data_IF_741406897715
#
_entry.id   IF_741406897715
#
_cell.length_a   1.000
_cell.length_b   1.000
_cell.length_c   1.000
_cell.angle_alpha   90.00
_cell.angle_beta   90.00
_cell.angle_gamma   90.00
#
_symmetry.space_group_name_H-M   'P 1'
#
loop_
_entity.id
_entity.type
_entity.pdbx_description
1 polymer ?
#
# COMPACT_ATOMS: atom_id res chain seq x y z
N UNK A 1 -27.80 13.18 10.73
CA UNK A 1 -28.06 12.76 9.32
C UNK A 1 -28.62 11.07 8.67
N UNK A 2 -29.90 10.97 8.90
CA UNK A 2 -29.58 9.37 8.37
C UNK A 2 -29.01 9.27 7.36
N UNK A 3 -28.03 8.48 7.44
CA UNK A 3 -27.06 8.00 5.73
C UNK A 3 -28.06 7.61 4.88
N UNK A 4 -28.00 9.31 3.47
CA UNK A 4 -28.60 8.29 2.31
C UNK A 4 -27.91 7.36 2.18
N UNK A 5 -29.03 6.01 1.93
CA UNK A 5 -28.04 5.00 1.20
C UNK A 5 -27.61 5.48 -0.05
N UNK A 6 -26.33 6.04 -0.49
CA UNK A 6 -26.02 6.25 -1.49
C UNK A 6 -26.05 4.71 -2.60
N UNK A 7 -26.70 5.08 -3.56
CA UNK A 7 -26.14 3.51 -4.58
C UNK A 7 -24.77 3.32 -4.87
N UNK A 8 -25.14 1.78 -4.87
CA UNK A 8 -23.78 1.50 -5.17
C UNK A 8 -22.92 2.04 -6.07
N UNK A 9 -22.95 1.93 -7.35
CA UNK A 9 -22.45 2.62 -8.45
C UNK A 9 -21.74 3.92 -8.22
N UNK A 10 -22.72 4.77 -7.58
CA UNK A 10 -22.46 6.11 -6.92
C UNK A 10 -21.20 6.25 -6.24
N UNK A 11 -21.36 5.10 -4.95
CA UNK A 11 -19.92 5.43 -4.23
C UNK A 11 -18.83 4.64 -5.34
N UNK A 12 -18.69 3.90 -5.95
CA UNK A 12 -17.51 3.43 -6.63
C UNK A 12 -17.33 4.61 -7.57
N UNK A 13 -17.98 5.09 -7.96
CA UNK A 13 -17.90 6.32 -8.87
C UNK A 13 -17.07 7.16 -7.79
N UNK A 14 -17.62 7.77 -6.78
CA UNK A 14 -17.16 8.72 -5.99
C UNK A 14 -15.76 8.38 -5.34
N UNK A 15 -15.87 7.42 -4.78
CA UNK A 15 -14.30 6.62 -4.60
C UNK A 15 -13.42 6.59 -5.65
N UNK A 16 -13.49 6.56 -7.21
CA UNK A 16 -12.66 6.54 -7.64
C UNK A 16 -12.07 7.83 -8.25
N UNK A 17 -13.11 8.67 -8.50
CA UNK A 17 -12.65 9.40 -8.89
C UNK A 17 -11.68 10.20 -7.32
N UNK A 18 -12.01 10.35 -6.33
CA UNK A 18 -11.68 11.07 -5.42
C UNK A 18 -10.26 10.31 -5.13
N UNK A 19 -9.97 8.71 -5.32
CA UNK A 19 -8.54 8.28 -5.83
C UNK A 19 -7.71 8.62 -6.63
N UNK A 20 -8.72 9.02 -7.84
CA UNK A 20 -7.51 8.77 -8.81
C UNK A 20 -6.84 11.06 -8.29
N UNK A 21 -7.98 11.96 -7.83
CA UNK A 21 -7.58 13.17 -7.76
C UNK A 21 -6.67 13.08 -6.51
N UNK A 22 -6.91 11.95 -5.46
CA UNK A 22 -5.38 12.13 -4.78
C UNK A 22 -4.15 11.65 -4.89
N UNK A 23 -4.24 10.64 -6.34
CA UNK A 23 -2.80 10.26 -6.57
C UNK A 23 -2.54 11.31 -7.95
N UNK A 24 -3.61 11.82 -8.55
CA UNK A 24 -2.31 12.62 -9.40
C UNK A 24 -2.06 13.55 -8.80
N UNK A 25 -2.52 14.53 -7.56
CA UNK A 25 -2.34 15.46 -6.58
C UNK A 25 -0.63 14.86 -6.16
N UNK A 26 -0.82 14.18 -5.30
CA UNK A 26 0.23 13.61 -4.82
C UNK A 26 1.62 13.17 -5.80
N UNK A 27 1.16 12.69 -6.56
CA UNK A 27 2.41 12.52 -7.95
C UNK A 27 2.89 13.48 -8.64
N UNK A 28 2.17 14.53 -8.32
CA UNK A 28 2.80 16.29 -8.82
C UNK A 28 3.43 16.86 -7.65
N UNK A 29 2.89 16.36 -6.46
CA UNK A 29 4.14 17.17 -5.16
C UNK A 29 5.24 17.66 -5.56
N UNK A 30 5.77 16.57 -6.32
CA UNK A 30 7.68 16.63 -5.85
C UNK A 30 7.69 17.72 -6.61
N UNK A 31 6.85 18.13 -8.31
CA UNK A 31 7.49 18.70 -8.90
C UNK A 31 7.67 20.14 -8.23
N UNK A 32 6.12 20.30 -7.43
CA UNK A 32 5.71 21.76 -7.10
C UNK A 32 6.66 22.06 -5.98
N UNK A 33 7.65 21.36 -5.54
CA UNK A 33 8.70 21.14 -4.34
C UNK A 33 9.91 21.44 -5.09
N UNK A 34 10.08 21.35 -6.35
CA UNK A 34 11.21 21.56 -7.31
C UNK A 34 12.56 20.19 -7.35
N UNK A 35 11.55 18.73 -6.70
CA UNK A 35 12.94 17.91 -6.55
C UNK A 35 12.82 17.68 -7.64
N UNK A 36 14.49 17.33 -7.97
CA UNK A 36 15.51 17.29 -9.19
C UNK A 36 15.78 15.76 -9.25
N UNK A 37 16.67 15.19 -10.37
CA UNK A 37 17.41 14.13 -10.30
C UNK A 37 18.15 14.08 -9.34
N UNK A 38 19.01 15.40 -8.93
CA UNK A 38 20.10 15.38 -8.46
C UNK A 38 19.87 15.43 -6.49
N UNK A 39 18.36 15.27 -6.43
CA UNK A 39 17.57 15.46 -4.97
C UNK A 39 18.00 14.29 -4.27
N UNK A 40 18.15 13.74 -3.03
CA UNK A 40 17.96 12.67 -2.69
C UNK A 40 17.07 11.64 -3.16
N UNK A 41 17.32 10.67 -3.43
CA UNK A 41 15.93 9.76 -3.83
C UNK A 41 14.74 9.45 -3.20
N UNK A 42 15.16 9.41 -1.75
CA UNK A 42 13.89 9.71 -0.70
C UNK A 42 13.24 10.54 -0.39
N UNK A 43 13.50 11.60 -0.73
CA UNK A 43 13.00 12.74 -0.62
C UNK A 43 11.44 12.88 -1.09
N UNK A 44 11.53 12.88 -2.81
CA UNK A 44 10.32 12.50 -3.65
C UNK A 44 9.13 11.76 -3.39
N UNK A 45 9.75 10.50 -2.67
CA UNK A 45 8.98 9.66 -2.16
C UNK A 45 8.28 9.90 -0.90
N UNK A 46 8.98 10.86 0.06
CA UNK A 46 8.76 11.31 1.28
C UNK A 46 7.43 12.56 0.96
N UNK A 47 7.89 13.40 0.35
CA UNK A 47 6.46 14.29 -0.40
C UNK A 47 5.34 13.31 -1.04
N UNK A 48 5.63 12.63 -1.62
CA UNK A 48 4.58 12.32 -2.20
C UNK A 48 3.45 11.55 -1.15
N UNK A 49 4.56 10.48 -0.43
CA UNK A 49 3.04 9.81 0.75
C UNK A 49 3.16 10.96 1.36
N UNK A 50 3.47 12.20 2.04
CA UNK A 50 3.31 13.17 2.90
C UNK A 50 1.41 13.70 2.52
N UNK A 51 2.00 14.34 1.37
CA UNK A 51 0.73 14.81 0.61
C UNK A 51 -0.27 13.82 0.38
N UNK A 52 -0.10 12.36 0.25
CA UNK A 52 -1.23 11.52 0.24
C UNK A 52 -1.65 11.13 1.67
N UNK A 53 -1.49 11.28 2.72
CA UNK A 53 -1.51 10.66 3.76
C UNK A 53 -2.28 12.12 4.18
N UNK A 54 -1.63 13.42 3.87
CA UNK A 54 -2.38 14.54 4.64
C UNK A 54 -4.17 14.69 3.90
N UNK A 55 -3.94 14.48 2.25
CA UNK A 55 -5.51 14.35 1.94
C UNK A 55 -6.31 13.58 2.27
N UNK A 56 -5.89 12.08 2.44
CA UNK A 56 -6.40 11.46 3.09
C UNK A 56 -6.94 11.24 4.43
N UNK A 57 -6.31 11.80 5.64
CA UNK A 57 -6.77 12.19 6.71
C UNK A 57 -7.68 13.53 6.87
N UNK A 58 -7.57 14.42 6.14
CA UNK A 58 -8.07 15.42 6.12
C UNK A 58 -9.92 14.98 5.72
N UNK A 59 -9.49 14.21 4.22
CA UNK A 59 -11.13 13.81 4.12
C UNK A 59 -11.90 12.98 4.64
N UNK A 60 -10.94 12.03 5.23
CA UNK A 60 -11.73 11.16 6.40
C UNK A 60 -12.39 12.08 7.37
N UNK A 61 -11.57 12.80 8.28
CA UNK A 61 -12.33 13.81 9.14
C UNK A 61 -13.66 14.60 8.78
N UNK A 62 -13.47 14.83 7.71
CA UNK A 62 -14.50 15.37 6.91
C UNK A 62 -15.62 14.34 7.03
N UNK A 63 -15.20 13.47 6.03
CA UNK A 63 -16.63 12.73 5.82
C UNK A 63 -17.13 11.89 6.90
N UNK A 64 -16.16 11.64 8.14
CA UNK A 64 -16.76 10.69 10.09
C UNK A 64 -16.96 12.06 10.87
N UNK A 65 -16.65 13.09 10.38
CA UNK A 65 -17.13 14.26 11.11
C UNK A 65 -16.40 14.43 12.45
N UNK A 66 -15.35 13.71 12.42
CA UNK A 66 -13.91 13.82 13.35
C UNK A 66 -14.18 11.99 13.78
N UNK A 67 -14.87 11.00 13.70
CA UNK A 67 -14.87 9.83 14.22
C UNK A 67 -14.46 8.85 13.61
N UNK A 68 -13.04 9.05 13.04
CA UNK A 68 -12.27 7.96 12.51
C UNK A 68 -12.01 7.19 12.99
N UNK A 69 -12.41 6.30 13.93
CA UNK A 69 -12.04 5.19 14.30
C UNK A 69 -12.95 4.41 13.52
N UNK A 70 -13.56 4.78 12.70
CA UNK A 70 -14.93 3.99 11.76
C UNK A 70 -14.32 3.61 10.72
N UNK A 71 -13.30 4.13 10.50
CA UNK A 71 -12.40 4.18 9.35
C UNK A 71 -10.69 3.73 9.48
N UNK A 72 -11.15 2.74 10.64
CA UNK A 72 -10.06 1.83 11.04
C UNK A 72 -8.63 2.70 11.95
N UNK A 73 -8.88 3.70 12.04
CA UNK A 73 -8.07 4.15 12.68
C UNK A 73 -8.15 3.84 14.64
N UNK A 74 -8.01 2.90 14.70
CA UNK A 74 -8.52 2.26 16.04
C UNK A 74 -7.31 0.63 16.35
N UNK A 75 -7.28 0.25 17.26
CA UNK A 75 -6.80 -0.67 17.57
C UNK A 75 -7.87 -2.19 17.22
N UNK A 76 -8.81 -2.23 17.02
CA UNK A 76 -9.97 -3.02 16.86
C UNK A 76 -9.74 -4.15 17.39
N UNK A 77 -9.86 -5.67 16.57
CA UNK A 77 -9.84 -6.69 17.35
C UNK A 77 -8.33 -7.10 16.65
N UNK A 78 -7.55 -5.93 16.17
CA UNK A 78 -5.98 -6.65 16.26
C UNK A 78 -4.90 -7.01 17.68
N UNK A 79 -4.51 -7.96 17.23
CA UNK A 79 -3.63 -8.73 17.97
C UNK A 79 -2.12 -9.32 16.94
N UNK A 80 -1.26 -8.67 18.14
CA UNK A 80 0.27 -8.80 17.32
C UNK A 80 0.10 -10.62 17.40
N UNK A 81 0.37 -11.59 16.13
CA UNK A 81 1.24 -12.73 16.22
C UNK A 81 1.90 -12.87 15.97
N UNK A 82 3.20 -13.94 16.08
CA UNK A 82 4.18 -14.14 14.98
C UNK A 82 4.05 -14.77 13.95
N UNK A 83 2.72 -15.02 13.51
CA UNK A 83 2.20 -15.65 12.52
C UNK A 83 2.26 -14.32 10.93
N UNK A 84 1.82 -12.86 11.79
CA UNK A 84 2.09 -11.97 10.91
C UNK A 84 3.30 -11.84 10.48
N UNK A 85 4.42 -12.30 10.54
CA UNK A 85 6.05 -12.19 10.52
C UNK A 85 6.27 -13.07 9.31
N UNK A 86 5.20 -14.15 8.84
CA UNK A 86 4.97 -14.85 8.23
C UNK A 86 5.27 -14.45 6.50
N UNK A 87 4.78 -13.11 6.46
CA UNK A 87 3.95 -12.26 5.09
C UNK A 87 5.54 -11.76 4.37
N UNK A 88 7.03 -11.72 5.12
CA UNK A 88 7.98 -11.27 5.05
C UNK A 88 8.41 -12.64 3.80
N UNK A 89 8.20 -13.73 4.01
CA UNK A 89 8.43 -14.92 2.89
C UNK A 89 8.06 -14.46 1.83
N UNK A 90 6.81 -14.31 1.24
CA UNK A 90 6.66 -14.52 -0.02
C UNK A 90 7.34 -13.69 -1.01
N UNK A 91 7.35 -12.55 -0.37
CA UNK A 91 8.30 -11.16 -0.89
C UNK A 91 9.91 -11.40 -1.16
N UNK A 92 10.27 -12.22 -0.08
CA UNK A 92 11.70 -12.38 0.17
C UNK A 92 12.51 -13.39 -0.95
N UNK A 93 11.49 -14.87 -1.39
CA UNK A 93 11.12 -15.53 -1.96
C UNK A 93 11.40 -15.16 -3.50
N UNK A 94 10.37 -14.19 -3.99
CA UNK A 94 10.53 -13.41 -4.83
C UNK A 94 11.40 -12.80 -5.54
N UNK A 95 12.12 -11.80 -4.36
CA UNK A 95 13.71 -11.12 -4.76
C UNK A 95 14.62 -12.19 -4.80
N UNK A 96 14.97 -13.36 -4.01
CA UNK A 96 15.50 -13.99 -4.67
C UNK A 96 15.74 -14.48 -5.77
N UNK A 97 14.33 -15.00 -6.73
CA UNK A 97 14.20 -15.43 -7.36
C UNK A 97 14.73 -14.62 -8.74
N UNK A 98 14.45 -13.26 -8.74
CA UNK A 98 14.50 -12.08 -9.11
C UNK A 98 15.92 -12.09 -9.52
N UNK A 99 16.94 -11.76 -8.37
CA UNK A 99 18.22 -12.13 -8.25
C UNK A 99 18.92 -13.52 -9.01
N UNK A 100 18.68 -14.37 -9.26
CA UNK A 100 18.85 -15.65 -9.60
C UNK A 100 18.51 -15.46 -11.21
N UNK A 101 17.69 -14.83 -11.48
CA UNK A 101 17.11 -14.63 -12.31
C UNK A 101 18.01 -13.19 -13.45
N UNK A 102 18.37 -12.71 -13.00
CA UNK A 102 19.01 -11.85 -13.12
C UNK A 102 20.63 -12.11 -13.90
N UNK A 103 21.47 -11.76 -15.10
CA UNK A 103 22.16 -12.37 -15.78
C UNK A 103 23.39 -11.06 -15.84
N UNK A 104 23.17 -10.16 -15.70
CA UNK A 104 24.02 -8.74 -15.65
C UNK A 104 24.61 -8.92 -14.33
N UNK A 105 26.23 -8.67 -14.81
CA UNK A 105 27.10 -8.52 -13.97
C UNK A 105 26.78 -6.31 -13.15
N UNK A 106 26.15 -6.07 -13.75
CA UNK A 106 25.73 -4.55 -13.52
C UNK A 106 24.23 -4.20 -13.20
N UNK A 107 23.60 -5.36 -13.54
CA UNK A 107 22.08 -5.13 -12.93
C UNK A 107 22.30 -6.10 -11.84
N UNK A 108 23.20 -6.93 -11.23
CA UNK A 108 23.77 -7.69 -10.09
C UNK A 108 24.14 -6.09 -9.01
N UNK A 109 25.10 -5.32 -9.40
CA UNK A 109 25.60 -4.11 -8.81
C UNK A 109 24.93 -3.39 -8.40
N UNK A 110 23.90 -2.73 -9.20
CA UNK A 110 22.77 -2.08 -8.72
C UNK A 110 21.67 -2.79 -7.86
N UNK A 111 21.37 -3.88 -7.87
CA UNK A 111 20.25 -4.31 -6.59
C UNK A 111 21.02 -4.76 -5.84
N UNK A 112 22.47 -4.85 -5.39
CA UNK A 112 23.35 -5.25 -3.98
C UNK A 112 23.53 -3.83 -3.67
N UNK A 113 23.32 -2.59 -4.17
CA UNK A 113 23.52 -1.11 -3.54
C UNK A 113 22.82 -1.56 -2.38
N UNK A 114 23.57 -1.14 -0.80
CA UNK A 114 22.81 -0.71 0.17
C UNK A 114 22.15 0.23 0.13
N UNK A 115 20.91 -0.17 0.87
CA UNK A 115 19.84 0.91 1.04
C UNK A 115 20.70 2.09 1.62
N UNK A 116 20.07 3.59 2.02
CA UNK A 116 20.52 4.31 2.89
C UNK A 116 19.60 4.27 4.03
N UNK A 117 19.86 4.49 4.73
CA UNK A 117 18.87 4.44 6.22
C UNK A 117 17.61 5.04 6.04
N UNK A 118 17.31 6.25 5.48
CA UNK A 118 16.13 7.52 4.64
C UNK A 118 15.72 6.24 3.47
N UNK A 119 16.14 5.60 2.89
CA UNK A 119 15.02 4.86 1.84
C UNK A 119 14.42 3.93 2.32
N UNK A 120 14.99 3.01 3.78
CA UNK A 120 14.27 2.34 5.02
C UNK A 120 13.05 2.54 5.58
N UNK A 121 13.97 4.24 5.87
CA UNK A 121 12.38 4.91 6.46
C UNK A 121 11.72 5.40 5.71
N UNK A 122 11.73 6.32 5.01
CA UNK A 122 10.77 6.67 3.93
C UNK A 122 9.98 6.23 3.07
N UNK A 123 10.85 5.21 2.56
CA UNK A 123 10.39 4.34 1.04
C UNK A 123 9.43 2.58 1.94
N UNK A 124 10.58 2.23 2.88
CA UNK A 124 9.73 1.11 2.47
C UNK A 124 8.39 0.96 4.58
N UNK A 125 9.01 2.17 5.26
CA UNK A 125 8.11 2.03 6.95
C UNK A 125 7.07 3.50 6.28
N UNK A 126 7.36 4.63 5.81
CA UNK A 126 6.80 5.62 6.20
C UNK A 126 5.57 5.51 4.68
N UNK A 127 6.18 5.14 3.51
CA UNK A 127 5.31 5.04 2.37
C UNK A 127 3.83 3.98 2.96
N UNK A 128 4.62 2.74 3.94
CA UNK A 128 3.66 1.68 3.98
C UNK A 128 2.26 2.54 4.31
N UNK A 129 2.74 3.00 5.64
CA UNK A 129 1.88 4.08 6.58
C UNK A 129 1.04 4.91 5.95
N UNK A 130 1.59 5.44 5.29
CA UNK A 130 0.99 6.73 4.18
C UNK A 130 -0.24 5.89 2.94
N UNK A 131 0.49 5.23 2.31
CA UNK A 131 -0.62 4.11 1.56
C UNK A 131 -1.73 3.34 2.00
N UNK A 132 -1.20 3.15 3.27
CA UNK A 132 -2.39 2.36 4.04
C UNK A 132 -3.58 3.19 4.38
N UNK A 133 -3.69 4.11 4.74
CA UNK A 133 -4.42 5.32 5.50
C UNK A 133 -5.03 5.59 3.82
N UNK A 134 -4.21 5.95 2.77
CA UNK A 134 -5.05 6.12 1.74
C UNK A 134 -5.89 5.15 1.53
N UNK A 135 -5.50 4.19 0.94
CA UNK A 135 -6.30 2.85 0.10
C UNK A 135 -7.24 1.94 1.01
N UNK A 136 -6.65 2.09 2.29
CA UNK A 136 -7.69 1.33 3.66
C UNK A 136 -8.20 2.21 5.01
N UNK A 137 -7.48 3.27 4.84
CA UNK A 137 -8.05 4.03 5.63
C UNK A 137 -9.41 4.98 5.13
N UNK A 138 -8.82 5.27 4.11
CA UNK A 138 -10.07 6.66 3.17
C UNK A 138 -10.76 5.60 2.05
N UNK A 139 -10.36 5.15 0.75
CA UNK A 139 -11.01 4.37 -0.24
C UNK A 139 -11.84 3.05 0.12
N UNK A 140 -11.05 2.27 1.35
CA UNK A 140 -11.91 0.71 1.13
C UNK A 140 -13.02 1.15 2.88
N UNK A 141 -12.55 2.04 3.55
CA UNK A 141 -13.68 2.54 4.39
C UNK A 141 -14.60 3.10 4.05
N UNK A 142 -14.64 4.37 2.91
CA UNK A 142 -16.05 4.45 1.94
C UNK A 142 -16.48 3.62 1.31
N UNK A 143 -16.41 2.36 0.86
CA UNK A 143 -16.74 1.54 0.85
C UNK A 143 -17.28 0.83 1.70
N UNK A 144 -17.27 0.84 2.65
CA UNK A 144 -17.72 -0.46 4.04
C UNK A 144 -18.85 -0.78 3.74
N UNK A 145 -20.44 0.50 3.41
CA UNK A 145 -21.30 -0.31 3.02
C UNK A 145 -21.84 -1.57 1.94
N UNK A 146 -20.67 -1.61 0.94
CA UNK A 146 -20.61 -2.02 0.20
C UNK A 146 -20.18 -3.91 0.69
N UNK A 147 -19.80 -4.26 1.96
CA UNK A 147 -18.74 -5.25 2.33
C UNK A 147 -19.86 -6.90 2.25
N UNK A 148 -21.28 -6.51 1.97
CA UNK A 148 -22.51 -7.76 2.12
C UNK A 148 -21.67 -7.82 0.41
N UNK A 149 -21.10 -7.34 -0.78
CA UNK A 149 -21.28 -7.61 -1.64
C UNK A 149 -19.61 -8.33 -2.34
N UNK A 150 -19.64 -9.86 -2.56
CA UNK A 150 -18.22 -10.07 -2.52
C UNK A 150 -18.35 -12.02 -2.43
N UNK A 151 -17.24 -12.46 -2.58
CA UNK A 151 -17.36 -13.83 -3.37
C UNK A 151 -15.98 -14.48 -1.77
N UNK A 152 -16.55 -15.93 -1.75
CA UNK A 152 -15.96 -17.14 -0.69
C UNK A 152 -14.59 -17.04 -1.37
N UNK A 153 -13.67 -17.39 -1.50
CA UNK A 153 -12.17 -18.19 -1.70
C UNK A 153 -12.07 -18.99 -0.81
N UNK A 154 -12.00 -20.64 -1.19
CA UNK A 154 -11.94 -21.59 -0.46
C UNK A 154 -12.82 -22.23 0.71
N UNK A 155 -13.79 -21.74 0.42
CA UNK A 155 -14.80 -21.90 1.70
C UNK A 155 -14.55 -20.92 3.06
N UNK A 156 -13.12 -20.32 3.10
CA UNK A 156 -12.54 -19.39 4.23
C UNK A 156 -12.72 -18.14 4.03
N UNK A 157 -12.32 -17.54 2.86
CA UNK A 157 -11.59 -16.24 3.00
C UNK A 157 -12.48 -15.56 1.98
N UNK A 158 -13.41 -14.96 3.13
CA UNK A 158 -14.32 -14.07 2.13
C UNK A 158 -14.06 -12.62 1.44
N UNK A 159 -13.39 -12.27 -0.20
CA UNK A 159 -12.96 -10.73 -0.26
C UNK A 159 -14.60 -10.37 -0.96
N UNK A 160 -14.51 -9.10 0.13
CA UNK A 160 -15.79 -7.85 0.28
C UNK A 160 -15.48 -7.41 -1.07
N UNK A 161 -16.30 -6.76 -1.57
CA UNK A 161 -16.35 -5.67 -2.71
C UNK A 161 -15.41 -4.09 -2.70
N UNK A 162 -15.58 -4.05 -0.78
CA UNK A 162 -14.43 -3.14 -0.67
C UNK A 162 -12.97 -3.49 -0.56
N UNK A 163 -12.74 -4.45 -0.27
CA UNK A 163 -11.43 -5.25 0.10
C UNK A 163 -10.69 -5.27 -1.44
N UNK A 164 -11.34 -6.20 -2.33
CA UNK A 164 -10.95 -6.19 -4.16
C UNK A 164 -10.76 -4.67 -4.75
N UNK A 165 -11.66 -3.87 -4.65
CA UNK A 165 -11.66 -2.70 -5.32
C UNK A 165 -10.03 -2.29 -4.68
N UNK A 166 -10.37 -2.02 -3.26
CA UNK A 166 -9.10 -1.07 -3.00
C UNK A 166 -7.78 -1.63 -3.05
N UNK A 167 -7.72 -3.05 -3.25
CA UNK A 167 -6.56 -3.92 -3.70
C UNK A 167 -6.12 -3.75 -5.21
N UNK A 168 -7.21 -3.55 -6.11
CA UNK A 168 -6.71 -3.32 -7.16
C UNK A 168 -6.71 -2.05 -7.53
N UNK A 169 -7.00 -1.20 -7.00
CA UNK A 169 -6.78 0.37 -7.17
C UNK A 169 -5.53 0.26 -6.70
N UNK A 170 -4.77 -0.40 -5.21
CA UNK A 170 -3.86 -0.12 -5.06
C UNK A 170 -2.46 -0.68 -6.06
N UNK A 171 -2.69 -1.72 -7.10
CA UNK A 171 -2.22 -2.56 -8.04
C UNK A 171 -2.10 -1.16 -8.95
N UNK A 172 -2.77 -0.51 -9.50
CA UNK A 172 -2.90 0.59 -10.10
C UNK A 172 -2.07 1.41 -9.92
N UNK A 173 -2.13 2.15 -8.83
CA UNK A 173 -1.24 3.19 -8.50
C UNK A 173 0.21 2.92 -8.88
N UNK A 174 0.25 1.78 -8.96
CA UNK A 174 2.17 1.09 -9.32
C UNK A 174 2.67 1.04 -10.46
N UNK A 175 1.20 1.97 -11.54
CA UNK A 175 1.44 1.43 -12.90
C UNK A 175 3.04 2.69 -13.71
N UNK A 176 2.68 3.57 -13.03
CA UNK A 176 4.11 4.68 -12.43
C UNK A 176 5.44 3.64 -12.49
N UNK A 177 5.41 2.47 -11.51
CA UNK A 177 7.06 1.84 -12.01
C UNK A 177 6.87 0.68 -12.62
N UNK A 178 6.29 0.68 -13.81
CA UNK A 178 6.43 -0.38 -14.88
C UNK A 178 7.75 -0.32 -15.12
N UNK A 179 7.91 1.03 -15.83
CA UNK A 179 9.42 1.09 -16.47
C UNK A 179 10.59 0.47 -15.79
N UNK A 180 10.36 0.47 -14.23
CA UNK A 180 11.73 0.18 -13.71
C UNK A 180 11.70 -1.11 -13.05
N UNK A 181 10.50 -1.56 -12.35
CA UNK A 181 10.05 -2.88 -11.68
C UNK A 181 9.29 -4.03 -12.85
N UNK A 182 9.00 -3.36 -14.14
CA UNK A 182 8.77 -4.49 -14.61
C UNK A 182 6.94 -4.57 -14.32
N UNK A 183 5.99 -5.52 -15.55
CA UNK A 183 4.63 -5.13 -15.75
C UNK A 183 3.85 -6.36 -14.34
N UNK A 184 4.58 -7.16 -13.70
CA UNK A 184 4.48 -7.82 -12.60
C UNK A 184 4.43 -7.21 -11.40
N UNK A 185 4.45 -5.65 -11.25
CA UNK A 185 4.77 -4.81 -9.66
C UNK A 185 2.96 -4.32 -10.00
N UNK A 186 2.39 -4.61 -11.22
CA UNK A 186 0.76 -4.23 -10.37
C UNK A 186 -0.09 -5.42 -9.94
N UNK A 187 0.19 -6.55 -10.21
CA UNK A 187 0.51 -8.08 -10.19
C UNK A 187 0.17 -7.92 -8.52
N UNK A 188 1.53 -7.91 -8.00
CA UNK A 188 2.23 -8.44 -6.67
C UNK A 188 1.88 -7.27 -5.62
N UNK A 189 1.62 -6.01 -6.42
CA UNK A 189 0.93 -4.84 -5.20
C UNK A 189 -0.94 -5.24 -5.20
N UNK A 190 -1.07 -5.28 -6.14
CA UNK A 190 -2.47 -6.12 -6.04
C UNK A 190 -2.83 -7.29 -5.36
N UNK A 191 -2.08 -8.19 -5.24
CA UNK A 191 -2.28 -9.17 -4.06
C UNK A 191 -2.01 -8.75 -2.93
N UNK A 192 -0.89 -8.30 -2.67
CA UNK A 192 -0.62 -7.34 -1.59
C UNK A 192 -1.58 -6.33 -1.05
N UNK A 193 -1.91 -5.59 -2.10
CA UNK A 193 -2.98 -4.69 -1.73
C UNK A 193 -4.87 -5.67 -1.15
N UNK A 194 -4.64 -6.86 -1.69
CA UNK A 194 -6.22 -7.77 -1.72
C UNK A 194 -6.04 -8.03 0.23
N UNK A 195 -4.47 -8.55 0.18
CA UNK A 195 -4.28 -9.12 1.42
C UNK A 195 -4.26 -8.16 2.05
N UNK A 196 -3.77 -7.07 2.75
CA UNK A 196 -3.58 -5.54 3.51
C UNK A 196 -5.00 -5.41 3.75
N UNK A 197 -6.25 -5.54 2.87
CA UNK A 197 -7.10 -5.26 3.02
C UNK A 197 -8.05 -5.81 3.66
N UNK A 198 -8.09 -7.01 3.24
CA UNK A 198 -8.60 -8.49 3.64
C UNK A 198 -8.54 -8.46 5.52
N UNK A 199 -7.44 -8.35 5.54
CA UNK A 199 -6.66 -8.10 7.26
C UNK A 199 -7.27 -7.07 8.20
N UNK A 200 -7.17 -6.05 7.53
CA UNK A 200 -8.18 -4.45 7.50
C UNK A 200 -9.23 -4.96 7.97
N UNK A 201 -10.10 -5.10 7.07
CA UNK A 201 -11.44 -5.98 7.09
C UNK A 201 -11.83 -6.85 8.73
N UNK A 202 -10.58 -7.76 8.68
CA UNK A 202 -11.02 -8.65 9.62
C UNK A 202 -10.23 -8.37 10.96
N UNK A 203 -9.62 -7.52 10.83
CA UNK A 203 -9.66 -6.87 12.33
C UNK A 203 -10.07 -5.09 13.13
N UNK A 204 -10.65 -5.01 11.64
CA UNK A 204 -11.28 -3.59 11.88
C UNK A 204 -10.11 -2.24 12.38
N UNK A 205 -8.75 -2.79 11.77
CA UNK A 205 -7.75 -2.04 12.37
C UNK A 205 -6.94 -1.78 11.31
N UNK A 206 -6.35 -1.07 10.90
CA UNK A 206 -5.29 -0.49 9.75
C UNK A 206 -3.92 -0.62 10.21
N UNK A 207 -3.30 -1.39 11.77
CA UNK A 207 -2.52 -1.75 11.80
C UNK A 207 -1.48 -2.69 11.50
N UNK A 208 -2.78 -3.83 10.95
CA UNK A 208 -2.77 -4.85 10.67
C UNK A 208 -2.52 -4.84 9.33
N UNK A 209 -2.93 -3.68 8.14
CA UNK A 209 -2.93 -3.82 7.11
C UNK A 209 -1.24 -2.96 7.11
N UNK A 210 -0.90 -2.29 7.73
CA UNK A 210 0.15 -1.11 7.89
C UNK A 210 1.23 -2.27 7.68
N UNK A 211 1.36 -2.96 9.29
CA UNK A 211 2.43 -3.89 9.25
C UNK A 211 2.49 -4.75 8.52
N UNK A 212 1.45 -5.89 7.66
CA UNK A 212 1.75 -6.46 6.62
C UNK A 212 2.85 -6.10 5.06
N UNK A 213 2.10 -4.71 4.77
CA UNK A 213 2.52 -3.89 3.93
C UNK A 213 4.31 -4.03 4.47
N UNK A 214 4.33 -3.03 5.36
CA UNK A 214 5.80 -2.88 5.93
C UNK A 214 6.64 -4.41 5.54
N UNK A 215 6.08 -5.24 6.29
CA UNK A 215 7.02 -6.86 6.27
C UNK A 215 7.18 -7.03 4.73
N UNK A 216 5.83 -6.87 3.58
CA UNK A 216 6.37 -7.26 2.07
C UNK A 216 7.69 -6.48 1.29
N UNK A 217 7.49 -5.01 2.17
CA UNK A 217 8.73 -4.08 1.89
C UNK A 217 9.88 -4.37 2.02
N UNK A 218 10.46 -4.82 3.30
CA UNK A 218 11.43 -5.97 3.75
C UNK A 218 11.69 -6.87 3.37
N UNK A 219 10.35 -7.84 2.99
CA UNK A 219 10.96 -8.96 2.30
C UNK A 219 11.18 -9.04 1.14
N UNK A 220 10.97 -7.86 0.49
CA UNK A 220 11.10 -7.75 -1.09
C UNK A 220 12.90 -7.39 -1.19
N UNK A 221 13.35 -6.79 0.12
CA UNK A 221 14.52 -6.32 0.00
C UNK A 221 16.09 -7.02 0.98
N UNK A 222 15.19 -7.14 2.00
CA UNK A 222 16.04 -8.11 3.35
C UNK A 222 17.27 -8.71 2.73
N UNK A 223 16.63 -9.91 1.45
CA UNK A 223 17.50 -10.90 1.31
C UNK A 223 18.70 -10.11 0.08
N UNK A 224 18.23 -8.92 -0.41
CA UNK A 224 19.52 -8.15 -1.37
C UNK A 224 19.85 -7.74 -0.73
N UNK A 225 19.77 -7.14 0.45
CA UNK A 225 20.41 -6.44 1.80
C UNK A 225 21.67 -7.35 2.13
N UNK A 226 21.21 -8.21 2.56
CA UNK A 226 21.69 -9.91 3.03
C UNK A 226 23.03 -9.77 2.28
N UNK A 227 22.88 -10.29 1.19
CA UNK A 227 23.98 -10.85 0.24
C UNK A 227 24.54 -9.53 -0.82
N UNK A 228 24.52 -8.08 -0.19
CA UNK A 228 25.28 -7.10 -0.46
C UNK A 228 26.39 -7.57 0.84
N UNK A 229 26.44 -7.84 1.63
CA UNK A 229 27.33 -8.14 2.92
C UNK A 229 28.51 -9.55 2.12
N UNK A 230 28.07 -10.37 1.34
CA UNK A 230 28.92 -11.27 0.80
C UNK A 230 29.45 -11.49 -0.18
N UNK A 231 29.47 -10.16 -1.08
CA UNK A 231 30.05 -9.82 -2.31
C UNK A 231 30.74 -8.14 -2.29
#
# INVERSE_FOLDING_TARGET
MKNQKLPAYLRLSIVLLMGLAISIVTLKAPDIFKVTETSPPWLSAFITHTFMWVFSILITILLTKGKIGEYGFTRGKFRLTGKIFLWVIPTAILSVMGFIASRSGEEVKEILELPHLEDIIFVWIYASICEEVFTRGLLQSFLSPLTKYGFTLFRRWRLSLPVLFSGLYFGMMHIVAINKMGPLVILFASALGIIAGYYREKTESLISAIIIHALFNIGGMLPMWLLSWLF
#
